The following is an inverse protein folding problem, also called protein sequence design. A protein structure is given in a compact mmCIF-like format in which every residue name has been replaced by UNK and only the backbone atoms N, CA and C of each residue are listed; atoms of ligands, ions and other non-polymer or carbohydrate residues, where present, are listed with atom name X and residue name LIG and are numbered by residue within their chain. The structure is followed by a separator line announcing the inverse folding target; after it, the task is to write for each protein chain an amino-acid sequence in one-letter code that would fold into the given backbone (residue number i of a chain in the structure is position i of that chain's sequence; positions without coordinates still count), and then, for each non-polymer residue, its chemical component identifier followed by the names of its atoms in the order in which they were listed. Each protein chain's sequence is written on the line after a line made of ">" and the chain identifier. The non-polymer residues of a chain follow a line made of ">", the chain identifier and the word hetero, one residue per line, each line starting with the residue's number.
data_IF_755782751412
#
_entry.id   IF_755782751412
#
_cell.length_a   1.000
_cell.length_b   1.000
_cell.length_c   1.000
_cell.angle_alpha   90.00
_cell.angle_beta   90.00
_cell.angle_gamma   90.00
#
_symmetry.space_group_name_H-M   'P 1'
#
loop_
_entity.id
_entity.type
_entity.pdbx_description
1 polymer ?
#
# COMPACT_ATOMS: atom_id res chain seq x y z
N UNK A 1 60.14 -73.04 2.12
CA UNK A 1 60.87 -72.44 3.37
C UNK A 1 59.74 -71.52 3.38
N UNK A 2 58.94 -71.45 3.66
CA UNK A 2 57.77 -70.94 4.60
C UNK A 2 57.82 -69.63 5.40
N UNK A 3 56.78 -69.33 5.06
CA UNK A 3 56.89 -67.76 5.92
C UNK A 3 55.28 -67.34 5.90
N UNK A 4 54.30 -67.87 6.35
CA UNK A 4 52.89 -67.53 6.39
C UNK A 4 52.44 -66.25 7.40
N UNK A 5 52.01 -64.86 6.64
CA UNK A 5 52.05 -64.10 7.69
C UNK A 5 50.94 -63.41 7.57
N UNK A 6 49.63 -64.04 8.38
CA UNK A 6 48.63 -63.49 8.43
C UNK A 6 48.33 -62.09 9.09
N UNK A 7 47.85 -60.97 8.40
CA UNK A 7 47.33 -59.94 9.25
C UNK A 7 46.06 -60.02 8.85
N UNK A 8 45.63 -60.20 10.73
CA UNK A 8 43.98 -59.54 11.06
C UNK A 8 43.86 -58.49 10.70
N UNK A 9 43.48 -57.97 9.58
CA UNK A 9 42.87 -56.18 9.96
C UNK A 9 41.46 -56.21 10.79
N UNK A 10 41.79 -55.79 11.81
CA UNK A 10 40.56 -55.62 12.84
C UNK A 10 39.78 -54.47 12.64
N UNK A 11 38.70 -54.87 11.67
CA UNK A 11 37.67 -53.65 11.32
C UNK A 11 37.04 -53.38 12.64
N UNK A 12 37.35 -51.94 12.99
CA UNK A 12 36.98 -51.41 14.04
C UNK A 12 35.41 -50.56 13.71
N UNK A 13 34.26 -51.43 13.62
CA UNK A 13 33.33 -51.32 13.58
C UNK A 13 32.80 -49.86 14.70
N UNK A 14 32.99 -48.14 13.91
CA UNK A 14 32.44 -47.30 15.03
C UNK A 14 30.64 -47.26 14.66
N UNK A 15 30.45 -47.23 16.12
CA UNK A 15 28.83 -47.50 15.81
C UNK A 15 28.54 -45.95 16.07
N UNK A 16 27.41 -45.50 14.66
CA UNK A 16 26.93 -44.10 14.78
C UNK A 16 26.60 -43.46 16.03
N UNK A 17 27.11 -43.00 16.89
CA UNK A 17 26.71 -41.93 17.82
C UNK A 17 25.21 -41.31 17.52
N UNK A 18 24.16 -41.83 18.27
CA UNK A 18 22.92 -41.41 18.09
C UNK A 18 22.52 -40.24 18.69
N UNK A 19 22.97 -39.33 17.93
CA UNK A 19 22.73 -37.73 18.17
C UNK A 19 21.17 -37.47 19.04
N UNK A 20 21.11 -37.96 19.96
CA UNK A 20 20.24 -37.92 21.10
C UNK A 20 19.15 -36.75 20.50
N UNK A 21 17.63 -36.97 19.40
CA UNK A 21 16.88 -35.91 19.18
C UNK A 21 16.31 -35.52 20.78
N UNK A 22 16.82 -34.18 21.04
CA UNK A 22 16.27 -33.30 21.95
C UNK A 22 14.96 -32.98 21.99
N UNK A 23 13.68 -33.71 22.21
CA UNK A 23 12.59 -33.59 21.86
C UNK A 23 11.99 -31.90 22.81
N UNK A 24 11.05 -31.51 22.36
CA UNK A 24 10.91 -30.43 23.02
C UNK A 24 9.92 -30.68 24.32
N UNK A 25 9.71 -30.10 25.47
CA UNK A 25 9.21 -30.29 26.60
C UNK A 25 7.75 -29.39 26.29
N UNK A 26 6.53 -29.91 26.73
CA UNK A 26 5.15 -29.24 27.01
C UNK A 26 5.20 -27.72 27.43
N UNK A 27 6.23 -27.64 27.95
CA UNK A 27 6.60 -26.26 28.66
C UNK A 27 6.81 -25.15 27.93
N UNK A 28 8.01 -25.46 26.92
CA UNK A 28 8.56 -24.62 26.32
C UNK A 28 7.58 -24.72 25.06
N UNK A 29 6.84 -25.33 24.78
CA UNK A 29 5.67 -25.30 23.44
C UNK A 29 4.39 -24.15 23.98
N UNK A 30 4.27 -24.61 25.26
CA UNK A 30 2.97 -23.36 26.35
C UNK A 30 4.17 -21.79 25.99
N UNK A 31 5.45 -21.98 26.70
CA UNK A 31 6.25 -20.57 26.63
C UNK A 31 6.22 -19.71 24.89
N UNK A 32 6.92 -20.48 24.25
CA UNK A 32 6.45 -20.01 22.89
C UNK A 32 5.05 -19.78 22.64
N UNK A 33 4.00 -20.28 22.56
CA UNK A 33 2.19 -20.24 21.67
C UNK A 33 2.35 -18.86 22.99
N UNK A 34 2.30 -18.70 24.07
CA UNK A 34 2.14 -17.52 25.06
C UNK A 34 2.96 -16.52 24.14
N UNK A 35 4.63 -16.40 23.85
CA UNK A 35 5.03 -15.28 22.97
C UNK A 35 4.81 -14.98 21.94
N UNK A 36 4.05 -15.99 20.88
CA UNK A 36 4.11 -15.72 19.54
C UNK A 36 2.41 -15.06 19.82
N UNK A 37 1.49 -15.29 20.45
CA UNK A 37 -0.05 -14.75 20.90
C UNK A 37 0.48 -13.39 21.52
N UNK A 38 1.47 -12.86 21.89
CA UNK A 38 1.42 -11.63 22.60
C UNK A 38 1.77 -10.71 21.26
N UNK A 39 3.14 -11.14 20.26
CA UNK A 39 3.52 -10.69 19.10
C UNK A 39 2.58 -9.88 18.39
N UNK A 40 1.78 -11.30 18.19
CA UNK A 40 0.26 -11.10 16.99
C UNK A 40 -0.46 -10.33 17.54
N UNK A 41 -0.79 -10.06 18.69
CA UNK A 41 -1.73 -9.05 19.29
C UNK A 41 -1.13 -7.48 19.12
N UNK A 42 0.43 -7.13 19.15
CA UNK A 42 0.86 -6.21 19.22
C UNK A 42 0.82 -5.70 17.89
N UNK A 43 1.08 -6.73 16.71
CA UNK A 43 1.51 -5.92 15.27
C UNK A 43 -0.11 -6.37 14.49
N UNK A 44 -1.37 -6.96 15.19
CA UNK A 44 -2.77 -6.15 14.40
C UNK A 44 -2.85 -4.98 14.36
N UNK A 45 -2.68 -4.26 15.93
CA UNK A 45 -3.32 -2.78 15.95
C UNK A 45 -2.15 -1.95 15.06
N UNK A 46 -1.19 -2.51 15.11
CA UNK A 46 -0.37 -1.76 13.79
C UNK A 46 -0.58 -1.77 12.31
N UNK A 47 -0.96 -2.95 12.26
CA UNK A 47 -1.16 -2.94 11.44
C UNK A 47 -2.34 -1.97 10.31
N UNK A 48 -3.18 -2.08 10.97
CA UNK A 48 -4.41 -1.17 10.36
C UNK A 48 -4.00 0.59 10.26
N UNK A 49 -3.49 0.74 11.27
CA UNK A 49 -2.80 2.12 10.89
C UNK A 49 -1.78 2.18 9.65
N UNK A 50 -1.01 1.43 9.45
CA UNK A 50 -0.11 1.46 8.29
C UNK A 50 -1.13 1.12 7.36
N UNK A 51 -2.21 0.66 6.76
CA UNK A 51 -3.08 0.45 6.02
C UNK A 51 -3.75 1.32 5.59
N UNK A 52 -4.66 2.09 6.99
CA UNK A 52 -5.26 3.34 6.81
C UNK A 52 -4.41 4.21 5.79
N UNK A 53 -2.80 4.72 6.70
CA UNK A 53 -2.07 5.65 5.65
C UNK A 53 -1.40 5.41 4.50
N UNK A 54 -1.21 4.49 3.84
CA UNK A 54 -0.90 3.93 2.70
C UNK A 54 -2.33 4.07 2.16
N UNK A 55 -3.57 4.12 2.24
CA UNK A 55 -4.65 4.55 1.43
C UNK A 55 -5.09 6.34 1.01
N UNK A 56 -4.27 6.90 2.62
CA UNK A 56 -4.33 7.81 2.19
C UNK A 56 -3.54 8.68 1.73
N UNK A 57 -2.37 7.98 1.63
CA UNK A 57 -1.41 8.44 0.43
C UNK A 57 -1.49 8.17 -0.98
N UNK A 58 -2.25 7.14 -1.26
CA UNK A 58 -3.04 6.65 -2.42
C UNK A 58 -3.87 7.76 -2.67
N UNK A 59 -5.13 8.06 -2.10
CA UNK A 59 -6.06 8.90 -2.42
C UNK A 59 -5.51 10.78 -2.64
N UNK A 60 -4.14 11.23 -1.85
CA UNK A 60 -3.25 12.27 -1.87
C UNK A 60 -3.03 12.33 -3.47
N UNK A 61 -1.94 10.83 -3.92
CA UNK A 61 -1.87 11.01 -5.08
C UNK A 61 -2.82 11.24 -6.04
N UNK A 62 -3.41 10.89 -6.21
CA UNK A 62 -4.85 10.69 -6.90
C UNK A 62 -5.82 12.24 -7.16
N UNK A 63 -6.03 12.69 -5.97
CA UNK A 63 -6.11 13.66 -6.08
C UNK A 63 -4.95 15.07 -6.79
N UNK A 64 -3.85 14.75 -6.35
CA UNK A 64 -2.61 15.50 -7.15
C UNK A 64 -2.61 15.65 -8.57
N UNK A 65 -3.21 14.21 -9.20
CA UNK A 65 -2.69 13.71 -10.09
C UNK A 65 -4.03 14.52 -11.39
N UNK A 66 -5.14 14.38 -10.91
CA UNK A 66 -6.12 14.61 -11.07
C UNK A 66 -6.15 16.68 -11.40
N UNK A 67 -6.03 17.04 -10.70
CA UNK A 67 -5.39 18.53 -10.02
C UNK A 67 -4.48 18.87 -11.77
N UNK A 68 -3.52 18.17 -11.84
CA UNK A 68 -2.61 18.27 -12.50
C UNK A 68 -3.23 17.56 -14.06
N UNK A 69 -3.64 16.79 -14.36
CA UNK A 69 -4.81 16.76 -15.08
C UNK A 69 -5.70 17.89 -15.97
N UNK A 70 -6.52 18.40 -14.82
CA UNK A 70 -7.23 19.76 -15.29
C UNK A 70 -6.31 20.98 -15.44
N UNK A 71 -5.49 21.46 -14.51
CA UNK A 71 -4.25 22.21 -15.28
C UNK A 71 -3.40 22.09 -16.56
N UNK A 72 -3.01 20.65 -16.66
CA UNK A 72 -2.74 20.43 -18.04
C UNK A 72 -3.66 20.24 -19.35
N UNK A 73 -5.21 20.58 -19.05
CA UNK A 73 -6.12 20.33 -19.97
C UNK A 73 -6.39 21.57 -20.25
N UNK A 74 -6.17 22.88 -19.07
CA UNK A 74 -6.64 24.12 -19.22
C UNK A 74 -5.78 24.68 -20.11
N UNK A 75 -4.63 24.85 -19.93
CA UNK A 75 -3.61 25.35 -20.72
C UNK A 75 -3.34 24.99 -21.76
N UNK A 76 -3.48 23.40 -22.23
CA UNK A 76 -3.90 23.41 -23.84
C UNK A 76 -4.80 23.67 -24.60
N UNK A 77 -5.83 23.69 -24.04
CA UNK A 77 -7.55 23.60 -24.68
C UNK A 77 -7.82 25.71 -24.34
N UNK A 78 -7.08 26.23 -23.43
CA UNK A 78 -7.39 27.66 -23.42
C UNK A 78 -8.91 27.74 -22.66
N UNK A 79 -9.35 26.92 -21.89
CA UNK A 79 -10.72 26.32 -21.42
C UNK A 79 -10.54 25.32 -20.47
N UNK A 80 -11.33 25.99 -18.97
CA UNK A 80 -11.57 24.82 -18.05
C UNK A 80 -12.92 23.74 -18.51
N UNK A 81 -12.07 22.36 -18.18
CA UNK A 81 -13.09 21.03 -18.22
C UNK A 81 -14.64 21.31 -17.64
N UNK A 82 -15.57 20.60 -18.07
CA UNK A 82 -16.72 21.16 -17.47
C UNK A 82 -17.06 19.98 -16.69
N UNK A 83 -15.95 18.49 -16.69
CA UNK A 83 -16.12 17.61 -15.68
C UNK A 83 -15.08 16.75 -15.64
N UNK A 84 -14.74 16.23 -15.08
CA UNK A 84 -13.57 14.61 -14.51
C UNK A 84 -13.74 13.85 -15.92
N UNK A 85 -14.48 13.59 -16.85
CA UNK A 85 -14.92 12.46 -17.44
C UNK A 85 -14.34 13.56 -18.89
N UNK A 86 -14.35 14.55 -19.28
CA UNK A 86 -13.56 15.59 -20.09
C UNK A 86 -12.06 15.56 -20.40
N UNK A 87 -11.76 15.29 -19.36
CA UNK A 87 -10.41 14.56 -19.15
C UNK A 87 -9.78 13.44 -19.50
N UNK A 88 -10.87 12.09 -19.57
CA UNK A 88 -10.19 11.21 -19.67
C UNK A 88 -10.70 10.84 -21.37
N UNK A 89 -11.78 11.78 -22.07
CA UNK A 89 -12.09 11.95 -23.76
C UNK A 89 -10.74 12.72 -23.95
N UNK A 90 -10.16 13.64 -23.49
CA UNK A 90 -8.78 14.61 -24.17
C UNK A 90 -7.65 13.86 -23.89
N UNK A 91 -7.46 12.73 -23.26
CA UNK A 91 -6.77 11.70 -22.89
C UNK A 91 -5.56 12.36 -21.93
N UNK A 92 -5.60 13.51 -20.54
CA UNK A 92 -5.01 13.86 -20.00
C UNK A 92 -5.13 12.69 -18.67
N UNK A 93 -6.42 11.82 -18.79
CA UNK A 93 -6.10 10.93 -17.84
C UNK A 93 -6.76 9.91 -18.40
N UNK A 94 -6.43 8.71 -17.54
CA UNK A 94 -6.65 7.26 -18.35
C UNK A 94 -8.07 6.56 -17.95
N UNK A 95 -8.31 7.12 -16.12
CA UNK A 95 -9.49 6.90 -16.44
C UNK A 95 -9.87 7.98 -14.54
N UNK A 96 -11.64 7.68 -14.65
CA UNK A 96 -11.40 8.62 -13.11
C UNK A 96 -11.01 7.70 -12.00
N UNK A 97 -10.22 7.76 -11.14
CA UNK A 97 -9.82 6.62 -10.45
C UNK A 97 -10.80 6.37 -9.06
N UNK A 98 -10.66 5.67 -8.53
CA UNK A 98 -12.22 5.14 -7.40
C UNK A 98 -11.21 5.66 -6.58
N UNK A 99 -11.60 6.37 -5.37
CA UNK A 99 -11.38 6.40 -3.97
C UNK A 99 -10.88 5.39 -3.04
N UNK A 100 -9.51 5.35 -2.66
CA UNK A 100 -9.32 4.64 -2.12
C UNK A 100 -9.80 3.97 -0.44
N UNK A 101 -10.04 5.35 -0.20
CA UNK A 101 -10.78 5.05 1.26
C UNK A 101 -12.45 4.64 1.37
N UNK A 102 -12.92 5.12 0.74
CA UNK A 102 -14.98 5.37 0.81
C UNK A 102 -15.17 4.08 -0.52
N UNK A 103 -13.92 3.96 -1.56
CA UNK A 103 -13.92 2.83 -2.45
C UNK A 103 -15.29 3.30 -3.66
N UNK A 104 -15.51 4.28 -3.74
CA UNK A 104 -16.72 4.83 -4.42
C UNK A 104 -16.01 6.04 -5.28
N UNK A 105 -17.07 6.45 -7.03
CA UNK A 105 -16.37 7.63 -7.36
C UNK A 105 -16.87 9.13 -7.10
N UNK A 106 -16.92 9.37 -5.91
CA UNK A 106 -17.68 10.66 -5.39
C UNK A 106 -16.87 11.94 -5.41
N UNK A 107 -16.26 11.93 -6.47
CA UNK A 107 -15.16 13.18 -6.75
C UNK A 107 -15.87 14.50 -6.72
N UNK A 108 -15.92 15.57 -5.80
CA UNK A 108 -16.65 16.81 -5.50
C UNK A 108 -15.46 17.88 -6.31
N UNK A 109 -16.36 18.15 -7.60
CA UNK A 109 -15.51 19.50 -8.34
C UNK A 109 -15.91 20.60 -7.85
N UNK A 110 -15.23 21.61 -7.46
CA UNK A 110 -15.54 22.86 -7.47
C UNK A 110 -15.10 23.60 -8.93
N UNK A 111 -16.14 24.56 -9.03
CA UNK A 111 -16.72 24.92 -10.65
C UNK A 111 -15.95 26.35 -10.28
N UNK A 112 -15.06 26.99 -10.78
CA UNK A 112 -14.67 28.48 -10.49
C UNK A 112 -13.81 29.00 -12.12
N UNK A 113 -13.89 30.08 -11.66
CA UNK A 113 -13.49 31.27 -13.27
C UNK A 113 -11.62 31.02 -13.22
N UNK A 114 -11.32 30.38 -13.89
CA UNK A 114 -9.51 30.19 -14.41
C UNK A 114 -9.45 31.31 -15.53
N UNK A 115 -8.51 32.34 -14.84
CA UNK A 115 -7.81 33.21 -15.67
C UNK A 115 -6.91 33.05 -16.41
N UNK A 116 -6.97 33.08 -17.67
CA UNK A 116 -5.80 32.12 -18.57
C UNK A 116 -5.01 33.38 -19.03
N UNK A 117 -5.62 34.72 -19.29
CA UNK A 117 -5.04 35.82 -19.59
C UNK A 117 -5.69 36.61 -19.21
N UNK A 118 -4.75 38.00 -19.20
CA UNK A 118 -5.47 39.69 -18.48
C UNK A 118 -7.35 40.10 -19.23
N UNK A 119 -7.26 39.45 -20.37
CA UNK A 119 -8.85 39.51 -20.91
C UNK A 119 -9.67 38.69 -21.58
N UNK A 120 -9.12 36.94 -20.56
CA UNK A 120 -9.92 35.81 -21.01
C UNK A 120 -9.84 35.04 -19.84
N UNK A 121 -11.15 34.83 -19.21
CA UNK A 121 -11.60 33.66 -18.56
C UNK A 121 -12.32 32.60 -18.69
N UNK A 122 -11.97 31.07 -18.17
CA UNK A 122 -13.01 30.69 -18.47
C UNK A 122 -13.35 29.54 -17.20
N UNK A 123 -15.00 29.70 -17.15
CA UNK A 123 -15.63 28.66 -16.21
C UNK A 123 -15.65 27.28 -16.39
N UNK A 124 -15.12 26.41 -15.21
CA UNK A 124 -15.33 25.39 -15.33
C UNK A 124 -14.71 24.79 -13.98
N UNK A 125 -14.38 23.40 -14.32
CA UNK A 125 -13.96 22.69 -13.00
C UNK A 125 -12.13 23.26 -12.86
N UNK A 126 -12.26 23.99 -11.32
CA UNK A 126 -10.51 24.44 -11.22
C UNK A 126 -10.18 23.63 -10.35
N UNK A 127 -10.67 22.47 -9.20
CA UNK A 127 -10.27 21.70 -8.18
C UNK A 127 -11.20 20.71 -7.90
N UNK A 128 -10.61 19.58 -7.41
CA UNK A 128 -11.40 18.42 -7.11
C UNK A 128 -11.03 17.59 -5.63
N UNK A 129 -12.18 17.47 -4.81
CA UNK A 129 -11.81 17.20 -3.58
C UNK A 129 -12.46 15.31 -2.71
N UNK A 130 -12.19 14.68 -2.27
CA UNK A 130 -12.94 13.43 -2.19
C UNK A 130 -14.08 13.83 -1.49
N UNK A 131 -15.34 13.41 -1.99
CA UNK A 131 -16.79 13.16 -1.29
C UNK A 131 -16.69 11.95 -0.01
N UNK A 132 -15.93 11.36 0.51
CA UNK A 132 -15.59 10.67 1.15
C UNK A 132 -15.36 11.94 2.97
N UNK A 133 -16.74 12.01 3.61
CA UNK A 133 -16.93 12.05 4.79
C UNK A 133 -16.43 11.86 6.64
N UNK A 134 -15.44 10.66 6.19
CA UNK A 134 -14.27 10.32 7.08
C UNK A 134 -13.37 11.51 7.55
N UNK A 135 -12.71 10.97 8.57
CA UNK A 135 -11.55 11.92 9.38
C UNK A 135 -10.52 11.17 8.76
N UNK A 136 -9.33 11.81 8.25
CA UNK A 136 -7.64 11.26 8.40
C UNK A 136 -7.30 11.05 9.21
N UNK A 137 -6.33 10.05 9.18
CA UNK A 137 -5.19 9.83 10.31
C UNK A 137 -4.44 10.96 11.35
N UNK A 138 -4.58 12.45 10.38
CA UNK A 138 -4.15 13.36 10.80
C UNK A 138 -5.66 14.33 11.10
N UNK A 139 -6.74 13.57 11.11
CA UNK A 139 -8.49 14.40 12.37
C UNK A 139 -8.88 15.54 10.99
N UNK A 140 -8.08 15.62 10.08
CA UNK A 140 -9.16 16.78 8.77
C UNK A 140 -9.97 15.72 8.00
N UNK A 141 -11.24 16.00 7.55
CA UNK A 141 -12.23 15.43 6.70
C UNK A 141 -11.70 15.25 5.43
N UNK A 142 -11.50 14.32 4.68
CA UNK A 142 -11.57 13.50 3.78
C UNK A 142 -11.81 15.18 2.32
N UNK A 143 -13.15 15.57 2.84
CA UNK A 143 -13.63 16.84 2.18
C UNK A 143 -12.88 18.04 1.55
N UNK A 144 -12.05 18.21 2.76
CA UNK A 144 -10.44 19.32 2.50
C UNK A 144 -9.43 18.85 1.74
N UNK A 145 -9.52 17.95 1.50
CA UNK A 145 -8.22 17.47 0.98
C UNK A 145 -8.05 17.87 -0.21
#
# INVERSE_FOLDING_TARGET
>A
MTGFFSTEFLRKSGKPGRRGARGFTILELMIVMMIIAILIGMAAVAYDKTVKRSREAVLRQDLQTMRQAIDNYTLDKQQAPQSLDDLVEAHYLREVPIDPVCHQKDWVTHIGDTVLSPDQTSTGVDDVHSGCEQNGSDGTSYTTW
#
